data_IF_383328861878
#
_entry.id   IF_383328861878
#
_cell.length_a   1.000
_cell.length_b   1.000
_cell.length_c   1.000
_cell.angle_alpha   90.00
_cell.angle_beta   90.00
_cell.angle_gamma   90.00
#
_symmetry.space_group_name_H-M   'P 1'
#
loop_
_entity.id
_entity.type
_entity.pdbx_description
1 polymer ?
#
# COMPACT_ATOMS: atom_id res chain seq x y z
N UNK A 1 8.07 32.23 18.37
CA UNK A 1 8.86 31.34 18.92
C UNK A 1 8.51 30.29 19.78
N UNK A 2 7.98 29.29 19.07
CA UNK A 2 8.15 28.38 20.62
C UNK A 2 8.70 26.87 20.45
N UNK A 3 9.93 26.95 21.19
CA UNK A 3 10.59 26.17 21.21
C UNK A 3 9.82 24.72 21.86
N UNK A 4 10.33 23.81 21.35
CA UNK A 4 9.88 22.25 21.75
C UNK A 4 10.71 21.32 22.26
N UNK A 5 10.81 21.46 23.45
CA UNK A 5 11.68 20.59 24.48
C UNK A 5 11.36 18.83 24.08
N UNK A 6 12.12 18.20 23.31
CA UNK A 6 12.11 16.70 22.93
C UNK A 6 12.67 16.19 24.46
N UNK A 7 12.16 15.54 25.25
CA UNK A 7 12.72 14.97 25.93
C UNK A 7 13.17 13.64 26.05
N UNK A 8 13.85 12.90 25.74
CA UNK A 8 14.33 11.83 25.44
C UNK A 8 14.53 11.00 26.34
N UNK A 9 13.25 10.01 26.73
CA UNK A 9 12.96 8.84 27.70
C UNK A 9 14.35 8.09 26.99
N UNK A 10 15.28 7.22 27.24
CA UNK A 10 15.84 6.44 27.30
C UNK A 10 15.37 5.12 28.15
N UNK A 11 15.19 4.40 27.99
CA UNK A 11 14.76 3.75 29.13
C UNK A 11 13.93 2.29 28.39
N UNK A 12 14.76 1.12 27.80
CA UNK A 12 14.68 -0.02 27.58
C UNK A 12 15.65 -0.99 27.81
N UNK A 13 15.61 -1.50 28.97
CA UNK A 13 17.06 -2.48 29.69
C UNK A 13 15.98 -4.43 28.99
N UNK A 14 17.53 -4.36 28.17
CA UNK A 14 17.03 -5.71 27.49
C UNK A 14 17.99 -6.71 28.03
N UNK A 15 17.32 -7.48 29.42
CA UNK A 15 17.66 -8.84 30.08
C UNK A 15 17.16 -9.77 29.03
N UNK A 16 17.91 -9.94 28.03
CA UNK A 16 17.63 -11.42 27.13
C UNK A 16 18.68 -12.32 27.81
N UNK A 17 18.31 -13.30 28.27
CA UNK A 17 18.96 -14.76 29.42
C UNK A 17 20.15 -15.32 28.77
N UNK A 18 20.95 -15.58 29.27
CA UNK A 18 22.08 -16.77 29.05
C UNK A 18 21.16 -17.97 28.83
N UNK A 19 21.20 -18.42 27.53
CA UNK A 19 20.77 -19.66 26.71
C UNK A 19 21.80 -19.90 26.21
N UNK A 20 22.37 -21.18 26.52
CA UNK A 20 23.80 -21.79 25.85
C UNK A 20 23.45 -21.55 24.44
N UNK A 21 24.32 -21.13 23.31
CA UNK A 21 23.80 -21.36 21.78
C UNK A 21 25.27 -22.30 21.50
N UNK A 22 25.10 -23.43 21.98
CA UNK A 22 26.80 -24.25 21.39
C UNK A 22 26.08 -25.09 20.15
N UNK A 23 26.23 -23.93 18.91
CA UNK A 23 25.51 -24.54 17.76
C UNK A 23 25.38 -23.76 16.09
N UNK A 24 26.40 -22.86 16.79
CA UNK A 24 26.64 -22.08 15.37
C UNK A 24 27.30 -21.98 14.88
N UNK A 25 28.45 -22.68 13.34
CA UNK A 25 29.85 -22.64 13.35
C UNK A 25 30.46 -21.07 13.25
N UNK A 26 31.76 -20.84 12.65
CA UNK A 26 32.22 -19.43 12.16
C UNK A 26 31.21 -18.96 11.01
N UNK A 27 30.12 -18.01 11.36
CA UNK A 27 29.89 -16.88 10.35
C UNK A 27 31.08 -16.17 9.67
N UNK A 28 31.87 -16.48 8.33
CA UNK A 28 32.79 -15.68 8.04
C UNK A 28 32.41 -14.23 7.72
N UNK A 29 33.74 -14.10 8.45
CA UNK A 29 33.93 -12.49 8.27
C UNK A 29 33.38 -11.56 6.98
N UNK A 30 32.38 -11.52 6.89
CA UNK A 30 31.81 -10.71 5.61
C UNK A 30 32.61 -9.12 5.32
N UNK A 31 33.69 -9.26 4.82
CA UNK A 31 34.48 -8.04 5.02
C UNK A 31 34.48 -7.32 3.82
N UNK A 32 33.96 -7.58 2.61
CA UNK A 32 33.24 -6.59 1.54
C UNK A 32 32.39 -5.70 2.22
N UNK A 33 32.81 -4.12 2.17
CA UNK A 33 31.78 -3.12 1.99
C UNK A 33 30.52 -3.20 1.03
N UNK A 34 29.38 -2.93 1.66
CA UNK A 34 27.69 -3.20 0.58
C UNK A 34 28.03 -2.25 -0.09
N UNK A 35 28.18 -3.31 -1.63
CA UNK A 35 28.08 -2.84 -2.75
C UNK A 35 26.90 -1.79 -3.07
N UNK A 36 26.28 -0.88 -3.06
CA UNK A 36 25.24 -0.36 -3.63
C UNK A 36 25.09 -0.91 -4.78
N UNK A 37 23.54 -0.98 -4.91
CA UNK A 37 22.79 -1.46 -5.98
C UNK A 37 22.83 -0.13 -7.00
N UNK A 38 23.22 0.11 -8.42
CA UNK A 38 22.76 1.35 -8.80
C UNK A 38 21.05 1.64 -9.18
N UNK A 39 21.06 2.66 -8.90
CA UNK A 39 19.50 3.44 -8.44
C UNK A 39 18.85 3.22 -9.70
N UNK A 40 17.69 2.79 -9.01
CA UNK A 40 16.32 2.61 -9.72
C UNK A 40 15.66 3.46 -9.69
N UNK A 41 14.82 3.72 -11.28
CA UNK A 41 13.86 4.87 -11.46
C UNK A 41 12.58 4.17 -11.38
N UNK A 42 11.94 4.61 -10.36
CA UNK A 42 10.26 3.93 -10.40
C UNK A 42 9.40 4.98 -10.77
N UNK A 43 8.10 4.20 -11.88
CA UNK A 43 7.07 5.11 -12.39
C UNK A 43 5.84 5.61 -11.00
N UNK A 44 6.37 6.66 -10.61
CA UNK A 44 5.40 7.11 -9.52
C UNK A 44 4.28 7.89 -10.13
N UNK A 45 2.93 7.57 -9.16
CA UNK A 45 2.00 8.81 -9.92
C UNK A 45 2.29 10.12 -9.63
N UNK A 46 2.09 10.51 -10.81
CA UNK A 46 2.30 12.26 -10.97
C UNK A 46 0.52 12.91 -10.26
N UNK A 47 0.73 14.12 -10.46
CA UNK A 47 -0.24 14.80 -9.56
C UNK A 47 -1.29 14.53 -10.12
N UNK A 48 -1.41 14.59 -11.35
CA UNK A 48 -2.72 14.56 -11.79
C UNK A 48 -3.32 13.29 -11.37
N UNK A 49 -2.51 12.01 -11.48
CA UNK A 49 -3.18 10.73 -11.27
C UNK A 49 -3.19 10.44 -9.54
N UNK A 50 -3.03 11.34 -8.91
CA UNK A 50 -2.97 11.60 -7.35
C UNK A 50 -4.30 12.49 -7.22
N UNK A 51 -3.91 13.44 -7.56
CA UNK A 51 -5.60 14.45 -7.31
C UNK A 51 -6.93 13.65 -8.24
N UNK A 52 -6.84 12.75 -8.92
CA UNK A 52 -7.90 11.57 -9.29
C UNK A 52 -8.08 10.93 -8.55
N UNK A 53 -6.81 9.93 -7.67
CA UNK A 53 -7.82 8.86 -6.85
C UNK A 53 -8.22 9.61 -5.42
N UNK A 54 -7.48 11.31 -5.11
CA UNK A 54 -8.05 11.90 -3.88
C UNK A 54 -9.20 12.35 -3.97
N UNK A 55 -9.99 12.61 -5.55
CA UNK A 55 -11.31 12.48 -5.78
C UNK A 55 -12.27 11.60 -5.90
N UNK A 56 -11.86 10.24 -5.97
CA UNK A 56 -12.56 8.92 -6.09
C UNK A 56 -13.06 8.43 -4.68
N UNK A 57 -11.99 8.60 -3.84
CA UNK A 57 -11.78 8.51 -2.64
C UNK A 57 -12.69 9.56 -1.65
N UNK A 58 -13.02 10.86 -2.37
CA UNK A 58 -13.47 11.58 -1.32
C UNK A 58 -14.87 10.98 -1.74
N UNK A 59 -15.61 11.20 -3.17
CA UNK A 59 -16.71 10.39 -3.70
C UNK A 59 -17.37 9.59 -3.19
N UNK A 60 -16.46 8.44 -2.58
CA UNK A 60 -16.55 6.80 -1.46
C UNK A 60 -16.74 7.83 -0.04
N UNK A 61 -16.24 8.76 0.57
CA UNK A 61 -16.33 9.07 1.58
C UNK A 61 -17.68 9.69 1.80
N UNK A 62 -18.18 10.55 0.69
CA UNK A 62 -19.19 11.11 0.66
C UNK A 62 -20.31 10.23 0.71
N UNK A 63 -20.60 8.78 0.21
CA UNK A 63 -21.02 7.85 0.21
C UNK A 63 -21.91 7.66 -1.64
N UNK A 64 -21.14 8.22 -2.08
CA UNK A 64 -21.29 8.33 -3.66
C UNK A 64 -20.76 7.21 -3.96
N UNK A 65 -21.31 5.99 -3.77
CA UNK A 65 -20.33 4.52 -4.25
C UNK A 65 -21.20 4.39 -5.41
N UNK A 66 -21.48 4.50 -6.71
CA UNK A 66 -21.25 3.83 -7.31
C UNK A 66 -20.59 5.23 -8.50
N UNK A 67 -20.65 6.26 -8.09
CA UNK A 67 -19.23 7.32 -9.16
C UNK A 67 -17.96 7.13 -8.43
N UNK A 68 -17.88 6.66 -7.30
CA UNK A 68 -16.91 6.91 -6.46
C UNK A 68 -15.65 5.45 -6.90
N UNK A 69 -17.33 3.98 -7.11
CA UNK A 69 -16.49 2.99 -7.44
C UNK A 69 -15.97 3.09 -8.85
N UNK A 70 -17.29 3.77 -9.76
CA UNK A 70 -16.68 3.73 -11.17
C UNK A 70 -15.49 4.60 -11.68
N UNK A 71 -15.46 5.92 -10.50
CA UNK A 71 -14.04 6.31 -10.88
C UNK A 71 -12.95 5.61 -10.40
N UNK A 72 -12.29 5.33 -9.51
CA UNK A 72 -11.50 4.09 -8.62
C UNK A 72 -10.89 3.21 -9.92
N UNK A 73 -12.39 2.39 -10.14
CA UNK A 73 -12.02 1.47 -11.83
C UNK A 73 -11.26 1.73 -12.88
N UNK A 74 -12.54 3.10 -13.31
CA UNK A 74 -11.60 3.62 -14.69
C UNK A 74 -9.56 4.18 -14.42
N UNK A 75 -9.78 4.74 -12.94
CA UNK A 75 -8.23 5.18 -12.99
C UNK A 75 -7.41 3.94 -12.61
N UNK A 76 -7.77 2.96 -11.91
CA UNK A 76 -6.95 1.46 -12.03
C UNK A 76 -6.83 1.16 -13.33
N UNK A 77 -8.06 1.39 -14.48
CA UNK A 77 -7.75 0.83 -15.88
C UNK A 77 -6.60 1.56 -16.32
N UNK A 78 -6.34 2.67 -16.18
CA UNK A 78 -5.32 4.03 -17.17
C UNK A 78 -4.13 3.74 -16.51
N UNK A 79 -4.26 3.90 -15.52
CA UNK A 79 -3.02 4.14 -14.15
C UNK A 79 -2.75 3.06 -13.01
N UNK A 80 -3.10 2.04 -13.25
CA UNK A 80 -3.11 0.82 -11.96
C UNK A 80 -1.18 0.17 -11.95
N UNK A 81 -0.39 0.53 -13.21
CA UNK A 81 0.94 0.00 -13.03
C UNK A 81 1.39 1.39 -12.09
N UNK A 82 1.02 2.46 -11.91
CA UNK A 82 1.85 3.68 -11.53
C UNK A 82 2.12 3.14 -9.77
N UNK A 83 3.08 3.85 -9.19
CA UNK A 83 2.81 3.82 -7.98
C UNK A 83 2.50 4.75 -7.04
N UNK A 84 1.61 4.14 -5.96
CA UNK A 84 1.19 5.11 -5.24
C UNK A 84 1.83 5.17 -3.55
N UNK A 85 2.07 5.68 -2.21
CA UNK A 85 2.17 5.69 -1.04
C UNK A 85 0.96 5.00 -0.22
N UNK A 86 1.44 3.66 -0.11
CA UNK A 86 0.47 2.99 0.55
C UNK A 86 1.36 3.41 2.22
N UNK A 87 2.43 3.42 2.77
CA UNK A 87 2.93 3.72 4.14
C UNK A 87 4.14 4.87 3.61
N UNK A 88 4.46 5.04 4.67
CA UNK A 88 5.87 6.41 4.13
C UNK A 88 6.69 5.86 3.43
N UNK A 89 7.46 4.25 3.94
CA UNK A 89 8.50 3.67 3.50
C UNK A 89 7.62 2.44 2.12
N UNK A 90 6.35 2.91 2.07
CA UNK A 90 5.87 1.46 1.15
C UNK A 90 5.15 2.28 -0.06
N UNK A 91 5.89 2.39 -1.64
CA UNK A 91 4.68 2.26 -2.45
C UNK A 91 4.49 1.03 -2.59
N UNK A 92 2.57 0.68 -3.43
CA UNK A 92 2.46 -0.53 -4.24
C UNK A 92 1.69 0.37 -5.46
N UNK A 93 1.95 -0.74 -6.49
CA UNK A 93 0.93 -0.49 -7.67
C UNK A 93 -0.28 -0.02 -7.38
N UNK A 94 -1.11 1.21 -8.17
CA UNK A 94 -2.38 1.67 -7.60
C UNK A 94 -3.13 0.72 -7.98
N UNK A 95 -3.00 0.08 -8.72
CA UNK A 95 -4.02 -1.04 -8.86
C UNK A 95 -4.30 -2.16 -7.76
N UNK A 96 -3.19 -1.93 -6.90
CA UNK A 96 -3.37 -3.24 -5.64
C UNK A 96 -3.89 -2.14 -5.05
N UNK A 97 -3.28 -0.80 -4.45
CA UNK A 97 -4.09 0.19 -3.64
C UNK A 97 -5.57 0.49 -3.88
N UNK A 98 -6.12 0.47 -5.19
CA UNK A 98 -7.51 0.04 -5.34
C UNK A 98 -8.69 -0.88 -5.00
N UNK A 99 -7.75 -1.63 -5.27
CA UNK A 99 -8.59 -3.25 -4.79
C UNK A 99 -8.66 -3.35 -3.44
N UNK A 100 -7.23 -2.96 -2.15
CA UNK A 100 -7.70 -2.79 -0.95
C UNK A 100 -8.62 -1.75 -0.76
N UNK A 101 -8.94 -0.63 -1.48
CA UNK A 101 -10.15 0.24 -1.00
C UNK A 101 -11.07 0.04 -1.28
N UNK A 102 -11.77 -1.16 -2.57
CA UNK A 102 -12.65 -1.74 -2.90
C UNK A 102 -13.19 -2.40 -1.85
N UNK A 103 -11.99 -3.42 -1.22
CA UNK A 103 -12.33 -4.33 0.10
C UNK A 103 -12.58 -4.03 1.02
N UNK A 104 -12.16 -2.94 1.36
CA UNK A 104 -12.71 -2.15 2.37
C UNK A 104 -14.11 -1.53 2.61
N UNK A 105 -14.70 -1.70 1.71
CA UNK A 105 -16.03 -0.62 1.61
C UNK A 105 -17.27 -1.84 2.47
N UNK A 106 -18.33 -0.47 2.97
CA UNK A 106 -19.46 -1.30 3.77
C UNK A 106 -20.16 -2.22 2.50
N UNK A 107 -21.15 -2.69 3.20
CA UNK A 107 -21.73 -3.94 2.40
C UNK A 107 -22.58 -3.92 1.20
N UNK A 108 -23.37 -2.58 1.50
CA UNK A 108 -24.36 -1.71 0.49
C UNK A 108 -23.37 -1.51 -0.37
N UNK A 109 -21.47 -1.06 -0.01
CA UNK A 109 -20.84 -0.07 -1.68
C UNK A 109 -20.56 -1.49 -2.30
N UNK A 110 -20.07 -2.71 -1.45
CA UNK A 110 -19.55 -3.86 -1.72
C UNK A 110 -20.83 -4.50 -3.02
N UNK A 111 -22.09 -4.53 -2.52
CA UNK A 111 -23.14 -5.07 -3.38
C UNK A 111 -23.20 -4.44 -4.56
N UNK A 112 -23.06 -3.13 -4.48
CA UNK A 112 -22.64 -2.37 -5.91
C UNK A 112 -21.90 -3.03 -6.86
N UNK A 113 -20.57 -2.78 -6.16
CA UNK A 113 -19.55 -3.15 -6.99
C UNK A 113 -19.62 -4.41 -7.41
N UNK A 114 -20.19 -5.43 -6.86
CA UNK A 114 -20.76 -6.91 -7.15
C UNK A 114 -21.07 -6.97 -8.33
N UNK A 115 -22.61 -6.24 -8.15
CA UNK A 115 -23.24 -6.32 -9.85
C UNK A 115 -22.69 -5.66 -10.75
N UNK A 116 -21.47 -5.09 -10.38
CA UNK A 116 -21.29 -4.74 -11.73
C UNK A 116 -19.79 -5.88 -12.19
N UNK A 117 -19.16 -6.27 -11.45
CA UNK A 117 -18.31 -7.49 -11.75
C UNK A 117 -18.76 -9.07 -11.86
N UNK A 118 -19.16 -9.65 -11.24
CA UNK A 118 -20.09 -10.79 -11.07
C UNK A 118 -20.83 -11.40 -12.35
N UNK A 119 -21.16 -10.64 -13.05
CA UNK A 119 -21.68 -10.86 -14.63
C UNK A 119 -21.13 -10.67 -15.59
N UNK A 120 -19.73 -10.28 -15.45
CA UNK A 120 -18.21 -10.72 -16.07
C UNK A 120 -18.00 -11.98 -16.02
N UNK A 121 -17.69 -11.84 -14.30
CA UNK A 121 -17.39 -13.38 -13.74
C UNK A 121 -18.50 -14.93 -14.10
N UNK A 122 -19.48 -14.15 -14.14
CA UNK A 122 -20.56 -15.73 -14.56
C UNK A 122 -20.07 -15.65 -15.82
N UNK A 123 -20.03 -14.59 -16.81
CA UNK A 123 -19.67 -15.42 -18.19
C UNK A 123 -18.34 -16.00 -19.00
N UNK A 124 -17.41 -15.68 -17.70
CA UNK A 124 -15.94 -16.34 -18.11
C UNK A 124 -15.92 -17.74 -17.56
N UNK A 125 -17.12 -18.06 -16.25
CA UNK A 125 -17.49 -19.20 -15.95
C UNK A 125 -17.81 -19.95 -16.27
N UNK A 126 -19.27 -19.72 -17.34
CA UNK A 126 -19.44 -20.28 -18.40
C UNK A 126 -18.75 -20.93 -20.08
N UNK A 127 -17.82 -20.59 -19.80
CA UNK A 127 -16.79 -21.05 -20.94
C UNK A 127 -16.28 -21.94 -21.02
#
# INVERSE_FOLDING_TARGET
MRSVRIVFVLGVVLACGMGDRTGLGPVPAVGAAPEMAPPVLVDRADAAVVAELDRAKALLAARQWEEGIRSLRELMERSGGKLVPASPQRLIPLRVYGHMVLSGLPAEALALYRRQVDSLAQKWYQL
#
